data_IF_421996061967
#
_entry.id   IF_421996061967
#
_cell.length_a   1.000
_cell.length_b   1.000
_cell.length_c   1.000
_cell.angle_alpha   90.00
_cell.angle_beta   90.00
_cell.angle_gamma   90.00
#
_symmetry.space_group_name_H-M   'P 1'
#
loop_
_entity.id
_entity.type
_entity.pdbx_description
1 polymer ?
#
# COMPACT_ATOMS: atom_id res chain seq x y z
N UNK A 1 -18.47 -11.84 -12.57
CA UNK A 1 -17.04 -12.62 -12.15
C UNK A 1 -17.49 -13.09 -10.35
N UNK A 2 -17.18 -14.57 -10.49
CA UNK A 2 -16.86 -15.10 -9.08
C UNK A 2 -16.25 -14.42 -7.48
N UNK A 3 -16.38 -13.63 -6.50
CA UNK A 3 -15.83 -13.29 -5.75
C UNK A 3 -15.82 -14.30 -4.52
N UNK A 4 -14.35 -14.35 -3.46
CA UNK A 4 -14.41 -15.07 -2.84
C UNK A 4 -13.52 -14.60 -1.56
N UNK A 5 -14.15 -14.89 -0.73
CA UNK A 5 -13.72 -13.84 0.84
C UNK A 5 -13.56 -14.49 1.51
N UNK A 6 -12.25 -13.85 2.20
CA UNK A 6 -11.37 -14.72 3.26
C UNK A 6 -11.38 -13.63 4.54
N UNK A 7 -11.57 -14.14 5.49
CA UNK A 7 -11.30 -13.52 6.86
C UNK A 7 -11.83 -13.94 8.50
N UNK A 8 -10.56 -13.29 9.28
CA UNK A 8 -11.26 -13.77 10.55
C UNK A 8 -12.31 -13.93 10.83
N UNK A 9 -12.62 -12.53 10.85
CA UNK A 9 -14.07 -12.17 11.54
C UNK A 9 -15.56 -12.30 10.19
N UNK A 10 -16.23 -13.15 11.14
CA UNK A 10 -17.41 -13.31 10.62
C UNK A 10 -18.00 -11.79 9.61
N UNK A 11 -17.79 -10.78 10.86
CA UNK A 11 -18.62 -9.71 10.59
C UNK A 11 -18.36 -8.95 9.91
N UNK A 12 -16.75 -8.64 9.43
CA UNK A 12 -15.69 -8.15 8.07
C UNK A 12 -16.48 -9.00 6.97
N UNK A 13 -16.33 -10.32 7.08
CA UNK A 13 -16.76 -11.15 5.97
C UNK A 13 -17.86 -10.95 5.27
N UNK A 14 -18.91 -10.26 5.69
CA UNK A 14 -19.95 -10.09 4.79
C UNK A 14 -19.99 -8.16 4.59
N UNK A 15 -19.03 -7.72 5.56
CA UNK A 15 -19.20 -6.01 5.32
C UNK A 15 -19.54 -5.38 3.69
N UNK A 16 -20.48 -4.55 3.80
CA UNK A 16 -20.65 -4.35 2.31
C UNK A 16 -21.28 -5.38 1.68
N UNK A 17 -21.63 -6.83 1.64
CA UNK A 17 -21.87 -7.14 1.16
C UNK A 17 -23.46 -6.94 0.55
N UNK A 18 -24.34 -7.47 -0.76
CA UNK A 18 -25.48 -6.85 -1.15
C UNK A 18 -25.34 -5.15 -1.87
N UNK A 19 -24.78 -4.43 -1.22
CA UNK A 19 -24.36 -3.33 -1.80
C UNK A 19 -23.86 -2.62 -3.30
N UNK A 20 -22.47 -3.51 -2.96
CA UNK A 20 -21.13 -3.26 -4.12
C UNK A 20 -20.95 -4.66 -5.01
N UNK A 21 -21.49 -6.01 -3.80
CA UNK A 21 -20.79 -7.40 -4.66
C UNK A 21 -21.46 -8.22 -3.33
N UNK A 22 -21.24 -9.78 -3.84
CA UNK A 22 -21.74 -10.86 -3.16
C UNK A 22 -20.77 -11.56 -2.93
N UNK A 23 -20.37 -12.47 -2.21
CA UNK A 23 -19.23 -13.00 -2.70
C UNK A 23 -20.25 -14.77 -2.71
N UNK A 24 -19.77 -15.25 -3.87
CA UNK A 24 -20.07 -16.78 -4.22
C UNK A 24 -19.48 -17.93 -3.21
N UNK A 25 -18.41 -17.70 -2.53
CA UNK A 25 -17.89 -18.37 -1.57
C UNK A 25 -17.23 -17.50 -0.30
N UNK A 26 -17.90 -17.26 1.16
CA UNK A 26 -17.32 -16.76 2.11
C UNK A 26 -16.47 -18.28 2.67
N UNK A 27 -15.13 -17.43 3.23
CA UNK A 27 -14.89 -18.65 4.23
C UNK A 27 -14.30 -17.80 5.42
N UNK A 28 -14.54 -18.40 6.56
CA UNK A 28 -13.96 -17.44 7.76
C UNK A 28 -12.79 -18.12 8.21
N UNK A 29 -11.49 -17.75 8.17
CA UNK A 29 -10.30 -18.20 8.18
C UNK A 29 -9.09 -17.10 8.69
N UNK A 30 -7.98 -17.36 9.35
CA UNK A 30 -6.43 -16.55 8.65
C UNK A 30 -6.45 -16.60 7.78
N UNK A 31 -6.28 -15.47 7.03
CA UNK A 31 -6.07 -15.16 5.74
C UNK A 31 -4.44 -15.68 5.13
N UNK A 32 -3.56 -15.58 6.23
CA UNK A 32 -2.34 -16.45 6.01
C UNK A 32 -2.20 -17.97 5.60
N UNK A 33 -2.54 -18.19 6.73
CA UNK A 33 -2.90 -19.90 6.41
C UNK A 33 -3.87 -20.09 5.52
N UNK A 34 -4.58 -19.66 5.09
CA UNK A 34 -5.54 -20.17 4.44
C UNK A 34 -4.72 -20.41 3.13
N UNK A 35 -4.05 -19.32 2.64
CA UNK A 35 -2.93 -19.12 0.99
C UNK A 35 -1.95 -19.89 1.28
N UNK A 36 -1.07 -20.41 2.31
CA UNK A 36 -0.45 -21.18 2.09
C UNK A 36 -0.27 -22.79 2.21
N UNK A 37 -2.13 -22.81 3.10
CA UNK A 37 -2.79 -24.43 2.90
C UNK A 37 -3.84 -24.45 1.05
N UNK A 38 -3.65 -23.20 0.81
CA UNK A 38 -4.02 -23.38 -0.75
C UNK A 38 -3.36 -23.48 -1.69
N UNK A 39 -2.03 -23.01 -1.49
CA UNK A 39 -1.08 -23.13 -2.15
C UNK A 39 -0.52 -24.63 -2.52
N UNK A 40 -0.42 -24.96 -1.01
CA UNK A 40 0.05 -26.69 -1.36
C UNK A 40 -1.32 -27.36 -1.85
N UNK A 41 -2.38 -27.12 -1.44
CA UNK A 41 -3.32 -28.00 -2.34
C UNK A 41 -3.57 -27.74 -4.14
N UNK A 42 -3.22 -26.21 -4.22
CA UNK A 42 -2.87 -26.00 -5.81
C UNK A 42 -1.19 -26.68 -6.49
N UNK A 43 -0.55 -27.54 -5.80
CA UNK A 43 0.57 -28.02 -5.81
C UNK A 43 0.29 -28.08 -7.19
N UNK A 44 0.92 -27.45 -8.50
CA UNK A 44 1.65 -27.48 -9.99
C UNK A 44 0.18 -26.91 -10.71
N UNK A 45 -0.80 -26.48 -10.06
CA UNK A 45 -1.99 -25.28 -10.92
C UNK A 45 -0.93 -24.00 -11.40
N UNK A 46 -1.33 -24.05 -12.79
CA UNK A 46 -0.92 -22.76 -13.42
C UNK A 46 -2.14 -21.81 -13.96
N UNK A 47 -2.26 -20.35 -13.60
CA UNK A 47 -3.09 -19.24 -14.45
C UNK A 47 -2.36 -19.48 -15.83
N UNK A 48 -3.32 -18.71 -16.52
CA UNK A 48 -3.31 -18.75 -17.89
C UNK A 48 -2.28 -17.60 -17.94
N UNK A 49 -0.94 -17.74 -18.90
CA UNK A 49 0.34 -17.15 -18.74
C UNK A 49 -0.30 -15.52 -19.49
N UNK A 50 -1.34 -16.25 -20.28
CA UNK A 50 -1.45 -14.95 -21.06
C UNK A 50 -2.25 -13.46 -20.41
N UNK A 51 -3.04 -14.11 -19.55
CA UNK A 51 -3.89 -13.03 -18.56
C UNK A 51 -2.51 -12.04 -18.01
N UNK A 52 -1.57 -13.40 -17.10
CA UNK A 52 -0.33 -12.53 -16.20
C UNK A 52 0.39 -11.34 -17.02
N UNK A 53 0.69 -11.82 -18.31
CA UNK A 53 1.12 -11.13 -19.07
C UNK A 53 0.50 -9.52 -19.56
N UNK A 54 -0.61 -9.66 -19.25
CA UNK A 54 -1.58 -8.76 -19.63
C UNK A 54 -1.67 -7.74 -18.36
N UNK A 55 -1.62 -8.35 -17.47
CA UNK A 55 -1.52 -7.83 -16.22
C UNK A 55 -0.20 -7.35 -16.08
N UNK A 56 0.83 -7.66 -16.23
CA UNK A 56 2.30 -7.30 -16.62
C UNK A 56 2.53 -6.05 -16.99
N UNK A 57 1.96 -5.88 -18.16
CA UNK A 57 2.01 -4.74 -19.42
C UNK A 57 1.17 -3.45 -18.83
N UNK A 58 0.01 -3.84 -17.95
CA UNK A 58 -0.72 -2.82 -17.41
C UNK A 58 -0.07 -1.99 -16.45
N UNK A 59 0.76 -2.83 -15.54
CA UNK A 59 1.49 -2.83 -14.48
C UNK A 59 2.13 -1.73 -15.03
N UNK A 60 3.17 -1.95 -15.64
CA UNK A 60 4.26 -1.57 -16.50
C UNK A 60 4.32 -0.02 -17.14
N UNK A 61 3.10 -0.04 -17.70
CA UNK A 61 2.20 0.81 -18.15
C UNK A 61 1.79 2.18 -17.57
N UNK A 62 1.36 1.91 -16.28
CA UNK A 62 1.04 2.53 -14.83
C UNK A 62 2.31 2.81 -14.46
N UNK A 63 3.17 1.87 -14.07
CA UNK A 63 4.67 2.70 -13.79
C UNK A 63 4.89 3.49 -14.80
N UNK A 64 5.53 3.73 -16.15
CA UNK A 64 5.88 4.26 -17.11
C UNK A 64 5.36 5.58 -16.89
N UNK A 65 3.92 5.74 -17.10
CA UNK A 65 3.09 7.03 -16.80
C UNK A 65 3.14 7.98 -15.74
N UNK A 66 3.11 7.45 -13.98
CA UNK A 66 3.69 7.67 -12.94
C UNK A 66 5.35 8.30 -13.36
N UNK A 67 5.99 7.71 -14.26
CA UNK A 67 7.46 8.22 -13.54
C UNK A 67 7.93 9.27 -15.15
N UNK A 68 6.75 9.75 -16.16
CA UNK A 68 6.68 10.72 -16.88
C UNK A 68 6.11 11.70 -16.28
N UNK A 69 4.94 11.34 -15.40
CA UNK A 69 4.34 13.03 -14.61
C UNK A 69 5.63 13.35 -13.88
N UNK A 70 6.44 12.83 -12.82
CA UNK A 70 7.34 12.79 -12.17
C UNK A 70 8.27 13.70 -12.77
N UNK A 71 8.65 13.59 -14.42
CA UNK A 71 9.91 14.15 -15.05
C UNK A 71 9.27 15.50 -15.71
N UNK A 72 8.30 16.44 -15.59
CA UNK A 72 7.16 17.35 -15.82
C UNK A 72 8.54 18.39 -14.78
N UNK A 73 9.29 19.00 -14.98
CA UNK A 73 9.75 19.81 -13.81
C UNK A 73 8.87 21.04 -13.86
N UNK A 74 8.32 21.77 -12.96
CA UNK A 74 8.13 23.65 -13.22
C UNK A 74 8.78 24.00 -12.86
N UNK A 75 8.96 25.54 -13.56
CA UNK A 75 9.94 26.47 -13.26
C UNK A 75 10.23 26.87 -11.93
N UNK A 76 9.01 27.25 -11.34
CA UNK A 76 8.78 27.86 -9.96
C UNK A 76 8.98 26.66 -8.40
N UNK A 77 8.73 25.28 -8.80
CA UNK A 77 8.12 24.47 -7.65
C UNK A 77 8.68 23.28 -8.33
N UNK A 78 9.05 22.68 -7.13
CA UNK A 78 9.44 20.95 -6.75
C UNK A 78 8.13 20.22 -7.65
N UNK A 79 7.70 19.21 -8.21
CA UNK A 79 7.07 18.29 -8.64
C UNK A 79 7.14 17.44 -7.85
N UNK A 80 5.82 16.78 -6.77
CA UNK A 80 5.88 16.23 -5.67
C UNK A 80 5.78 14.94 -5.71
N UNK A 81 5.33 14.04 -7.39
CA UNK A 81 5.77 13.10 -7.50
C UNK A 81 7.70 12.92 -7.70
N UNK A 82 7.90 13.53 -8.63
CA UNK A 82 9.76 13.73 -8.48
C UNK A 82 10.41 13.00 -6.63
N UNK A 83 9.79 14.36 -6.41
CA UNK A 83 10.09 14.31 -4.76
C UNK A 83 9.63 12.93 -4.16
N UNK A 84 8.38 11.91 -4.32
CA UNK A 84 8.64 10.96 -3.93
C UNK A 84 9.52 10.22 -4.98
N UNK A 85 9.92 9.79 -5.76
CA UNK A 85 10.09 9.32 -6.41
C UNK A 85 12.01 8.78 -6.07
N UNK A 86 12.45 10.47 -5.91
CA UNK A 86 13.57 10.63 -5.41
C UNK A 86 14.36 9.95 -4.04
N UNK A 87 12.69 10.08 -3.22
CA UNK A 87 12.65 9.71 -2.08
C UNK A 87 12.76 8.06 -1.75
N UNK A 88 12.12 7.16 -2.41
CA UNK A 88 11.30 5.66 -2.87
C UNK A 88 13.05 5.26 -2.89
N UNK A 89 14.13 5.97 -4.30
CA UNK A 89 15.22 5.45 -4.64
C UNK A 89 15.97 5.76 -3.63
N UNK A 90 16.19 6.40 -2.41
CA UNK A 90 16.97 6.66 -1.96
C UNK A 90 16.79 5.67 -0.59
N UNK A 91 15.61 5.44 0.05
CA UNK A 91 15.00 4.89 1.12
C UNK A 91 15.67 2.94 1.19
N UNK A 92 16.68 2.76 2.36
CA UNK A 92 17.39 1.65 2.69
C UNK A 92 15.85 0.23 2.78
N UNK A 93 16.33 -0.62 2.28
CA UNK A 93 15.22 -2.11 3.23
C UNK A 93 15.32 -1.77 4.21
N UNK A 94 15.65 -1.13 5.11
CA UNK A 94 15.70 -0.92 6.80
C UNK A 94 14.96 -0.10 6.90
N UNK A 95 14.00 0.55 6.56
CA UNK A 95 13.52 1.71 6.32
C UNK A 95 11.76 1.31 6.65
N UNK A 96 11.16 2.26 8.01
CA UNK A 96 9.81 2.62 8.28
C UNK A 96 9.05 4.09 7.44
N UNK A 97 8.21 3.87 6.79
CA UNK A 97 7.89 4.69 6.08
C UNK A 97 6.64 5.47 7.02
N UNK A 98 5.96 6.51 7.20
CA UNK A 98 4.83 6.88 7.54
C UNK A 98 4.55 8.19 6.83
N UNK A 99 3.26 7.97 6.91
CA UNK A 99 2.73 8.97 5.61
C UNK A 99 1.47 10.03 6.40
N UNK A 100 1.32 11.01 6.47
CA UNK A 100 0.47 11.91 6.92
C UNK A 100 -0.04 13.04 6.20
N UNK A 101 -1.40 13.69 6.16
CA UNK A 101 -1.56 14.43 5.27
C UNK A 101 -2.38 14.63 4.56
N UNK A 102 -3.30 14.79 3.85
CA UNK A 102 -4.64 15.14 3.49
C UNK A 102 -3.86 14.15 1.85
N UNK A 103 -4.56 14.99 0.65
CA UNK A 103 -4.57 13.59 -0.83
C UNK A 103 -3.35 13.33 -1.15
N UNK A 104 -2.00 14.44 -0.55
CA UNK A 104 -0.64 14.16 -0.66
C UNK A 104 -0.06 12.47 0.01
N UNK A 105 -0.67 12.12 1.07
CA UNK A 105 -0.70 10.55 1.34
C UNK A 105 -1.17 9.83 0.09
N UNK A 106 -2.29 9.75 -0.77
CA UNK A 106 -2.61 9.31 -1.86
C UNK A 106 -1.91 8.67 -2.98
N UNK A 107 -1.00 9.82 -3.02
CA UNK A 107 0.21 10.44 -4.31
C UNK A 107 1.26 9.16 -3.37
N UNK A 108 1.88 9.78 -2.62
CA UNK A 108 2.71 8.93 -2.14
C UNK A 108 2.97 7.00 -1.59
N UNK A 109 1.59 6.86 -1.17
CA UNK A 109 0.77 5.05 -1.69
C UNK A 109 1.20 4.39 -2.61
N UNK A 110 0.98 5.64 -3.99
CA UNK A 110 1.42 4.99 -5.54
C UNK A 110 2.78 4.91 -5.62
N UNK A 111 3.65 5.81 -4.76
CA UNK A 111 5.22 5.80 -5.66
C UNK A 111 5.80 5.35 -4.29
N UNK A 112 5.53 5.62 -3.18
CA UNK A 112 6.43 4.71 -2.27
C UNK A 112 5.92 3.31 -1.72
N UNK A 113 7.15 2.18 -1.77
CA UNK A 113 7.28 0.59 -1.75
C UNK A 113 7.99 0.83 -0.36
N UNK A 114 6.97 0.35 0.74
CA UNK A 114 7.57 -0.42 1.54
C UNK A 114 8.24 -1.74 1.68
N UNK A 115 9.48 -1.93 1.91
CA UNK A 115 10.91 -2.93 2.15
C UNK A 115 9.83 -4.17 2.57
N UNK A 116 9.14 -4.34 2.97
CA UNK A 116 8.63 -5.40 3.70
C UNK A 116 7.28 -5.14 4.55
N UNK A 117 6.71 -6.00 5.61
CA UNK A 117 5.51 -6.18 6.08
C UNK A 117 5.80 -5.07 7.49
N UNK A 118 4.81 -4.67 7.98
CA UNK A 118 5.05 -3.59 8.99
C UNK A 118 5.76 -2.64 8.80
N UNK A 119 5.99 -2.14 7.40
CA UNK A 119 7.02 -1.07 7.38
C UNK A 119 6.14 0.37 6.40
N UNK A 120 4.71 0.61 6.75
CA UNK A 120 4.33 1.49 6.55
C UNK A 120 3.37 1.68 7.36
N UNK A 121 3.23 3.30 7.65
CA UNK A 121 2.26 3.23 8.44
C UNK A 121 1.61 5.01 8.29
N UNK A 122 -0.02 4.78 7.93
CA UNK A 122 -0.74 5.61 7.71
C UNK A 122 -2.02 5.76 8.67
N UNK A 123 -2.85 7.32 8.61
CA UNK A 123 -3.83 7.75 9.52
C UNK A 123 -5.25 6.04 9.21
N UNK A 124 -5.02 5.26 8.52
CA UNK A 124 -5.99 3.94 8.29
C UNK A 124 -7.57 4.91 7.81
N UNK A 125 -8.17 4.07 8.64
CA UNK A 125 -9.68 4.91 7.89
C UNK A 125 -10.33 5.50 8.52
N UNK A 126 -9.63 6.43 10.22
CA UNK A 126 -9.98 7.62 9.95
C UNK A 126 -9.21 8.76 10.05
N UNK A 127 -8.84 8.59 8.96
CA UNK A 127 -7.78 9.71 8.33
C UNK A 127 -7.16 11.07 8.99
N UNK A 128 -6.85 10.67 10.36
CA UNK A 128 -7.20 11.59 11.42
C UNK A 128 -5.80 12.41 11.14
N UNK A 129 -5.95 13.78 10.77
CA UNK A 129 -4.22 14.43 10.04
C UNK A 129 -3.49 15.05 11.30
N UNK A 130 -2.31 14.74 11.49
CA UNK A 130 -0.87 15.36 12.52
C UNK A 130 -1.26 13.78 13.23
N UNK A 131 -1.23 12.55 13.13
CA UNK A 131 -0.99 11.50 14.08
C UNK A 131 0.72 11.14 13.20
N UNK A 132 1.13 11.51 12.60
CA UNK A 132 2.44 11.20 11.88
C UNK A 132 3.89 11.41 12.81
N UNK A 133 3.67 12.01 13.46
CA UNK A 133 4.87 12.31 14.42
C UNK A 133 4.50 11.37 15.76
N UNK A 134 3.29 11.29 16.21
CA UNK A 134 3.39 10.68 16.93
C UNK A 134 3.83 8.74 16.42
N UNK A 135 3.21 8.40 15.10
CA UNK A 135 3.61 7.35 14.82
C UNK A 135 4.77 6.90 14.81
N UNK A 136 5.73 8.13 14.30
CA UNK A 136 7.01 7.77 13.77
C UNK A 136 8.00 8.05 15.19
N UNK A 137 7.50 8.50 16.12
CA UNK A 137 8.39 8.05 17.83
C UNK A 137 8.05 6.82 17.71
N UNK A 138 6.47 6.37 18.07
CA UNK A 138 6.39 4.81 18.49
C UNK A 138 7.18 4.17 17.43
N UNK A 139 7.42 3.96 16.14
CA UNK A 139 7.96 3.22 15.29
C UNK A 139 9.01 3.06 15.87
N UNK A 140 10.10 4.28 16.18
CA UNK A 140 11.73 4.39 16.30
C UNK A 140 11.87 3.45 17.78
N UNK A 141 10.81 3.81 19.05
CA UNK A 141 10.88 3.49 20.13
C UNK A 141 10.32 1.82 20.01
N UNK A 142 10.01 1.21 19.51
CA UNK A 142 9.34 -0.01 18.71
C UNK A 142 11.07 -0.86 17.88
N UNK A 143 11.83 -0.27 16.77
CA UNK A 143 12.33 -0.34 16.12
C UNK A 143 13.88 0.35 16.02
N UNK A 144 14.22 0.33 17.45
CA UNK A 144 15.28 1.84 17.70
C UNK A 144 16.48 1.35 16.47
N UNK A 145 16.80 0.14 15.89
CA UNK A 145 17.59 0.04 14.77
C UNK A 145 17.52 0.23 13.62
N UNK A 146 15.96 1.01 13.39
CA UNK A 146 15.61 1.32 11.71
C UNK A 146 15.72 2.71 11.06
N UNK A 147 15.65 3.00 10.57
CA UNK A 147 15.28 4.44 9.99
C UNK A 147 13.92 5.02 9.92
N UNK A 148 13.40 5.80 10.74
CA UNK A 148 11.76 6.26 10.25
C UNK A 148 12.04 7.14 9.56
N UNK A 149 11.39 7.58 8.20
CA UNK A 149 10.91 8.64 7.74
C UNK A 149 9.46 8.81 7.41
N UNK A 150 9.09 10.26 8.04
CA UNK A 150 7.71 10.36 7.74
C UNK A 150 7.55 11.66 6.88
N UNK A 151 6.39 11.44 5.82
CA UNK A 151 6.09 12.83 4.52
C UNK A 151 5.09 13.04 5.37
N UNK A 152 5.08 14.77 5.87
CA UNK A 152 4.09 15.38 6.11
C UNK A 152 3.28 16.09 5.21
N UNK A 153 2.04 15.96 4.64
CA UNK A 153 1.33 17.22 4.68
C UNK A 153 1.41 18.28 4.93
N UNK A 154 1.84 19.73 4.50
CA UNK A 154 1.88 21.11 4.95
C UNK A 154 0.72 21.14 6.37
N UNK A 155 -0.67 20.83 5.71
CA UNK A 155 -1.96 21.32 6.82
C UNK A 155 -2.33 20.22 7.86
N UNK A 156 -0.62 19.15 7.94
CA UNK A 156 -1.13 18.33 8.77
C UNK A 156 -0.59 18.35 10.25
N UNK A 157 0.72 19.24 9.36
CA UNK A 157 1.99 19.86 10.28
C UNK A 157 1.44 20.76 11.18
N UNK A 158 0.49 21.95 11.01
CA UNK A 158 0.69 23.21 11.52
C UNK A 158 1.11 24.30 10.65
#
# INVERSE_FOLDING_TARGET
SKVIAVNRSKEQLYKNAKLFWNPALAVQADSAQFFVDLADSLKGFKVDDQWISTLRERETEKEKNARTQAQNNPDEHLNPLKVLHDLDESLDDNTIIVADGGDFVGSAAYVLRPRGPLRWLDPGAFGTLGVGAGFAIGAKLCRPDMDVVVVFGDGSLG
#
